data_IF_859477726498
#
_entry.id   IF_859477726498
#
_cell.length_a   1.000
_cell.length_b   1.000
_cell.length_c   1.000
_cell.angle_alpha   90.00
_cell.angle_beta   90.00
_cell.angle_gamma   90.00
#
_symmetry.space_group_name_H-M   'P 1'
#
loop_
_entity.id
_entity.type
_entity.pdbx_description
1 polymer ?
#
# COMPACT_ATOMS: atom_id res chain seq x y z
N UNK A 1 -23.47 -2.46 22.27
CA UNK A 1 -24.60 -2.74 21.44
C UNK A 1 -24.12 -2.54 20.10
N UNK A 2 -24.81 -3.48 19.29
CA UNK A 2 -25.17 -3.11 17.82
C UNK A 2 -26.16 -2.12 17.50
N UNK A 3 -25.43 -1.13 16.37
CA UNK A 3 -26.52 -0.26 15.84
C UNK A 3 -26.48 -0.02 14.47
N UNK A 4 -27.34 1.03 14.07
CA UNK A 4 -28.16 0.48 12.50
C UNK A 4 -27.00 0.99 11.43
N UNK A 5 -25.58 2.12 12.16
CA UNK A 5 -24.48 2.12 11.65
C UNK A 5 -23.32 1.58 11.60
N UNK A 6 -23.39 0.73 12.84
CA UNK A 6 -22.15 -0.81 13.23
C UNK A 6 -21.89 -1.43 11.49
N UNK A 7 -23.19 -1.51 10.60
CA UNK A 7 -22.09 -2.00 9.69
C UNK A 7 -21.10 -1.49 8.46
N UNK A 8 -22.15 0.00 8.17
CA UNK A 8 -20.81 0.60 7.32
C UNK A 8 -19.84 1.71 8.28
N UNK A 9 -19.92 1.34 9.86
CA UNK A 9 -18.88 2.20 10.67
C UNK A 9 -17.50 1.26 10.30
N UNK A 10 -17.73 0.12 10.63
CA UNK A 10 -16.35 -1.01 11.12
C UNK A 10 -15.82 -1.89 9.71
N UNK A 11 -17.03 -1.80 8.88
CA UNK A 11 -16.47 -2.60 7.35
C UNK A 11 -15.47 -1.76 6.83
N UNK A 12 -14.48 -2.33 6.42
CA UNK A 12 -12.78 -1.69 5.03
C UNK A 12 -13.81 -0.71 4.14
N UNK A 13 -14.50 -1.46 3.20
CA UNK A 13 -15.23 -0.87 1.94
C UNK A 13 -15.86 0.96 2.61
N UNK A 14 -15.92 0.80 3.88
CA UNK A 14 -16.55 2.08 4.78
C UNK A 14 -16.16 3.12 4.21
N UNK A 15 -14.03 2.77 4.64
CA UNK A 15 -13.38 3.62 4.55
C UNK A 15 -13.56 4.92 3.23
N UNK A 16 -13.44 4.16 1.92
CA UNK A 16 -13.18 4.99 0.83
C UNK A 16 -14.67 5.37 0.44
N UNK A 17 -15.75 4.46 0.73
CA UNK A 17 -17.13 4.93 0.47
C UNK A 17 -17.44 6.32 0.84
N UNK A 18 -17.23 6.07 2.14
CA UNK A 18 -17.62 7.69 2.93
C UNK A 18 -16.45 9.27 2.49
N UNK A 19 -15.38 8.59 1.80
CA UNK A 19 -14.95 9.77 0.81
C UNK A 19 -15.48 10.54 0.02
N UNK A 20 -16.17 9.13 -0.63
CA UNK A 20 -16.43 9.42 -2.27
C UNK A 20 -18.09 9.90 -2.32
N UNK A 21 -18.67 9.30 -0.82
CA UNK A 21 -19.94 10.31 -0.58
C UNK A 21 -19.55 11.62 -0.62
N UNK A 22 -19.08 11.95 0.72
CA UNK A 22 -18.84 13.00 0.86
C UNK A 22 -18.30 14.23 0.12
N UNK A 23 -17.40 13.55 -0.63
CA UNK A 23 -17.24 14.67 -1.82
C UNK A 23 -17.57 14.67 -3.36
N UNK A 24 -18.84 13.64 -3.47
CA UNK A 24 -19.68 13.34 -4.23
C UNK A 24 -18.98 13.04 -5.66
N UNK A 25 -17.95 12.03 -5.36
CA UNK A 25 -17.10 11.23 -6.22
C UNK A 25 -17.85 10.33 -6.62
N UNK A 26 -17.85 9.78 -7.93
CA UNK A 26 -18.66 8.97 -8.73
C UNK A 26 -17.88 7.67 -9.67
N UNK A 27 -16.45 7.62 -9.30
CA UNK A 27 -15.40 6.56 -10.13
C UNK A 27 -15.82 5.10 -8.94
N UNK A 28 -14.48 4.31 -8.81
CA UNK A 28 -14.17 2.74 -8.20
C UNK A 28 -13.89 3.76 -7.17
N UNK A 29 -14.52 3.23 -6.22
CA UNK A 29 -14.33 3.00 -4.46
C UNK A 29 -13.95 1.78 -3.86
N UNK A 30 -12.76 1.48 -3.19
CA UNK A 30 -12.73 0.37 -3.64
C UNK A 30 -11.69 0.36 -1.97
N UNK A 31 -11.63 -0.81 -0.66
CA UNK A 31 -11.24 -1.37 -0.03
C UNK A 31 -9.90 -2.44 -0.31
N UNK A 32 -8.70 -2.13 -0.55
CA UNK A 32 -8.20 -3.85 -0.69
C UNK A 32 -7.34 -3.88 0.74
N UNK A 33 -6.95 -5.40 0.94
CA UNK A 33 -6.57 -5.91 1.83
C UNK A 33 -5.62 -6.69 1.48
N UNK A 34 -4.29 -6.21 1.05
CA UNK A 34 -2.98 -7.55 1.03
C UNK A 34 -2.33 -7.43 2.12
N UNK A 35 -2.62 -7.28 3.49
CA UNK A 35 -1.76 -7.24 4.72
C UNK A 35 -0.86 -5.81 4.43
N UNK A 36 0.41 -6.32 4.81
CA UNK A 36 1.23 -4.84 4.73
C UNK A 36 1.49 -3.91 3.40
N UNK A 37 0.73 -4.80 2.43
CA UNK A 37 1.20 -4.22 0.96
C UNK A 37 0.60 -3.75 0.19
N UNK A 38 -0.87 -3.35 1.34
CA UNK A 38 -2.34 -2.62 0.84
C UNK A 38 -2.63 -1.12 0.38
N UNK A 39 -1.60 -0.92 0.78
CA UNK A 39 -1.46 0.57 0.49
C UNK A 39 -0.81 1.03 -0.80
N UNK A 40 0.72 0.27 -1.24
CA UNK A 40 0.88 0.27 -1.90
C UNK A 40 -0.07 -0.70 -3.68
N UNK A 41 -0.79 -1.42 -3.12
CA UNK A 41 -2.02 -2.16 -4.00
C UNK A 41 -2.84 -1.25 -4.23
N UNK A 42 -3.24 -0.56 -3.34
CA UNK A 42 -4.38 0.25 -3.82
C UNK A 42 -4.07 1.78 -4.41
N UNK A 43 -2.87 1.86 -4.23
CA UNK A 43 -1.80 3.06 -5.05
C UNK A 43 -1.98 2.26 -6.81
N UNK A 44 -1.22 1.22 -6.73
CA UNK A 44 -0.98 0.32 -8.05
C UNK A 44 -2.39 0.33 -8.65
N UNK A 45 -3.68 -0.17 -8.18
CA UNK A 45 -4.65 0.27 -8.52
C UNK A 45 -5.46 1.57 -8.99
N UNK A 46 -5.02 2.20 -8.35
CA UNK A 46 -5.14 3.91 -8.90
C UNK A 46 -4.75 4.22 -10.26
N UNK A 47 -3.27 3.93 -10.13
CA UNK A 47 -3.10 4.32 -11.82
C UNK A 47 -3.43 3.26 -12.42
N UNK A 48 -3.94 1.90 -12.43
CA UNK A 48 -4.44 1.28 -13.80
C UNK A 48 -5.69 1.78 -13.68
N UNK A 49 -6.57 2.00 -12.93
CA UNK A 49 -7.57 2.80 -12.95
C UNK A 49 -7.18 4.30 -13.95
N UNK A 50 -6.79 5.02 -13.59
CA UNK A 50 -6.22 6.36 -14.29
C UNK A 50 -5.70 5.91 -15.80
N UNK A 51 -5.07 4.98 -15.99
CA UNK A 51 -4.37 4.20 -17.38
C UNK A 51 -5.52 3.74 -18.16
N UNK A 52 -5.99 3.33 -17.63
CA UNK A 52 -7.31 2.51 -18.56
C UNK A 52 -8.49 3.80 -19.09
N UNK A 53 -8.06 4.34 -18.37
CA UNK A 53 -9.46 5.65 -17.97
C UNK A 53 -10.36 5.36 -17.33
N UNK A 54 -10.97 4.37 -16.12
CA UNK A 54 -11.59 4.12 -15.37
C UNK A 54 -11.61 5.36 -14.33
N UNK A 55 -10.90 6.06 -14.51
CA UNK A 55 -10.77 7.19 -13.21
C UNK A 55 -9.95 8.48 -14.39
N UNK A 56 -10.32 9.71 -13.80
CA UNK A 56 -9.32 10.75 -14.29
C UNK A 56 -8.39 11.35 -13.76
N UNK A 57 -9.05 10.94 -11.95
CA UNK A 57 -8.15 11.21 -11.10
C UNK A 57 -8.28 10.09 -9.84
N UNK A 58 -7.30 10.09 -8.87
CA UNK A 58 -7.32 9.35 -7.64
C UNK A 58 -7.25 9.76 -6.67
N UNK A 59 -8.03 9.27 -5.48
CA UNK A 59 -7.56 9.42 -4.29
C UNK A 59 -7.24 8.37 -3.44
N UNK A 60 -6.27 8.35 -3.15
CA UNK A 60 -5.46 6.57 -2.67
C UNK A 60 -4.33 6.37 -1.68
N UNK A 61 -4.16 5.11 -0.75
CA UNK A 61 -3.48 5.65 0.81
C UNK A 61 -3.96 4.30 1.00
N UNK A 62 -3.52 4.27 2.66
CA UNK A 62 -3.95 3.41 3.68
C UNK A 62 -3.96 3.85 4.91
N UNK A 63 -4.66 3.25 6.07
CA UNK A 63 -4.60 3.26 7.34
C UNK A 63 -4.40 2.18 8.23
N UNK A 64 -3.88 2.12 9.14
CA UNK A 64 -3.98 1.60 10.25
C UNK A 64 -3.95 1.83 11.87
N UNK A 65 -4.89 1.53 12.28
CA UNK A 65 -5.10 1.38 14.13
C UNK A 65 -5.66 -0.07 14.79
N UNK A 66 -4.74 0.32 15.58
CA UNK A 66 -4.61 -1.37 16.46
C UNK A 66 -5.53 -0.77 18.01
N UNK A 67 -6.91 -0.94 17.76
CA UNK A 67 -7.94 -1.07 18.10
C UNK A 67 -8.04 -2.10 19.58
N UNK A 68 -7.25 -3.12 19.33
CA UNK A 68 -7.54 -4.21 20.40
C UNK A 68 -5.90 -5.13 20.18
N UNK A 69 -6.11 -5.89 21.81
CA UNK A 69 -4.88 -6.32 21.61
C UNK A 69 -4.83 -7.66 20.74
N UNK A 70 -5.16 -8.10 20.28
CA UNK A 70 -5.82 -9.58 19.44
C UNK A 70 -4.83 -9.79 18.76
N UNK A 71 -4.45 -9.07 17.91
CA UNK A 71 -3.71 -9.27 16.68
C UNK A 71 -1.76 -9.25 16.84
N UNK A 72 -2.11 -8.36 18.29
CA UNK A 72 -0.72 -8.63 18.69
C UNK A 72 -0.19 -9.44 19.53
N UNK A 73 -1.17 -9.84 20.19
CA UNK A 73 -0.95 -11.37 21.14
C UNK A 73 -0.67 -11.73 20.24
N UNK A 74 -1.55 -12.27 18.72
CA UNK A 74 -1.18 -13.42 17.47
C UNK A 74 0.31 -13.72 17.45
N UNK A 75 0.51 -12.23 17.02
CA UNK A 75 1.95 -11.52 15.88
C UNK A 75 3.20 -12.15 17.23
N UNK A 76 2.94 -11.64 18.71
CA UNK A 76 3.53 -12.16 19.31
C UNK A 76 3.80 -13.76 19.23
N UNK A 77 2.85 -14.76 19.28
CA UNK A 77 3.08 -15.83 19.87
C UNK A 77 3.26 -16.53 18.41
N UNK A 78 3.31 -15.90 17.08
CA UNK A 78 4.00 -16.07 16.04
C UNK A 78 5.11 -16.31 15.66
N UNK A 79 6.16 -14.99 16.96
CA UNK A 79 7.68 -14.89 16.92
C UNK A 79 8.00 -13.81 15.66
N UNK A 80 7.13 -12.82 15.27
CA UNK A 80 7.28 -11.62 14.58
C UNK A 80 7.40 -10.56 15.31
N UNK A 81 6.63 -10.38 16.12
CA UNK A 81 7.17 -9.23 17.01
C UNK A 81 8.71 -8.96 18.00
N UNK A 82 9.06 -7.95 17.62
CA UNK A 82 10.18 -7.96 18.35
C UNK A 82 9.96 -7.29 20.01
N UNK A 83 10.52 -8.02 20.74
CA UNK A 83 10.19 -7.47 22.47
C UNK A 83 10.88 -5.75 23.02
N UNK A 84 11.51 -5.42 22.12
CA UNK A 84 12.34 -3.63 22.24
C UNK A 84 11.32 -3.08 21.71
N UNK A 85 10.13 -3.20 20.93
CA UNK A 85 9.47 -2.00 20.19
C UNK A 85 10.00 -1.24 19.68
N UNK A 86 10.89 -1.46 18.86
CA UNK A 86 11.78 -0.74 17.60
C UNK A 86 12.49 -2.30 16.33
N UNK A 87 11.91 -1.51 15.25
CA UNK A 87 12.27 -2.35 14.30
C UNK A 87 13.74 -1.97 13.90
N UNK A 88 14.64 -2.83 14.30
CA UNK A 88 16.05 -2.89 13.74
C UNK A 88 16.64 -3.21 12.43
N UNK A 89 15.94 -2.77 11.47
CA UNK A 89 15.97 -2.98 9.89
C UNK A 89 17.63 -3.24 9.09
N UNK A 90 18.16 -4.38 9.27
CA UNK A 90 19.41 -4.69 8.67
C UNK A 90 20.63 -4.46 9.57
N UNK A 91 20.00 -4.59 11.13
CA UNK A 91 21.31 -4.96 12.17
C UNK A 91 21.19 -6.20 11.86
N UNK A 92 22.26 -6.66 12.66
CA UNK A 92 22.62 -8.24 13.03
C UNK A 92 21.67 -8.69 13.99
N UNK A 93 21.42 -7.77 14.93
CA UNK A 93 20.39 -8.18 16.07
C UNK A 93 19.16 -8.05 15.72
N UNK A 94 18.54 -8.02 14.78
CA UNK A 94 17.10 -8.06 14.26
C UNK A 94 16.26 -9.58 14.65
N UNK A 95 15.38 -8.62 15.79
CA UNK A 95 14.77 -10.26 15.76
C UNK A 95 13.01 -10.15 15.65
N UNK A 96 12.53 -9.54 15.02
CA UNK A 96 11.07 -9.12 14.46
C UNK A 96 10.43 -7.28 14.17
N UNK A 97 9.90 -7.04 14.25
CA UNK A 97 9.18 -5.86 13.83
C UNK A 97 8.52 -5.41 15.19
N UNK A 98 8.23 -4.14 14.89
CA UNK A 98 7.20 -3.02 15.92
C UNK A 98 5.95 -2.69 15.37
N UNK A 99 5.00 -2.74 15.95
CA UNK A 99 3.40 -2.61 15.34
C UNK A 99 3.41 -0.90 14.93
N UNK A 100 3.40 -0.15 14.57
CA UNK A 100 2.95 1.04 13.99
C UNK A 100 1.42 1.29 13.68
N UNK A 101 1.08 2.43 14.02
CA UNK A 101 -0.52 3.33 13.54
C UNK A 101 -0.30 4.28 12.82
N UNK A 102 -1.23 4.57 12.03
CA UNK A 102 -0.51 5.96 10.60
C UNK A 102 -2.10 5.97 10.13
N UNK A 103 -1.81 6.68 8.95
CA UNK A 103 -2.65 6.83 7.79
C UNK A 103 -2.05 7.59 6.92
N UNK A 104 -1.88 7.49 5.44
CA UNK A 104 -1.73 8.48 4.52
C UNK A 104 -2.54 8.33 3.15
N UNK A 105 -2.89 9.34 2.64
CA UNK A 105 -3.35 9.69 1.40
C UNK A 105 -2.60 10.66 0.46
N UNK A 106 -2.71 10.21 -0.84
CA UNK A 106 -1.86 10.54 -1.64
C UNK A 106 -3.05 10.88 -3.03
N UNK A 107 -3.17 11.89 -3.74
CA UNK A 107 -4.09 12.02 -5.62
C UNK A 107 -2.86 11.69 -6.34
N UNK A 108 -3.70 11.09 -7.08
CA UNK A 108 -2.97 11.14 -8.36
C UNK A 108 -3.79 11.40 -9.59
N UNK A 109 -2.91 11.55 -10.60
CA UNK A 109 -3.32 12.18 -11.79
C UNK A 109 -2.64 12.11 -13.06
N UNK A 110 -2.86 11.86 -14.15
CA UNK A 110 -2.22 11.81 -15.39
C UNK A 110 -1.11 12.99 -15.26
N UNK A 111 -0.04 12.65 -15.69
CA UNK A 111 1.23 14.19 -15.80
C UNK A 111 0.55 15.34 -16.53
N UNK A 112 0.03 15.01 -17.74
CA UNK A 112 -0.18 15.88 -18.61
C UNK A 112 -1.22 16.46 -18.13
N UNK A 113 -2.57 15.99 -17.86
CA UNK A 113 -3.36 16.83 -17.15
C UNK A 113 -3.39 17.68 -15.83
N UNK A 114 -2.56 16.97 -15.34
CA UNK A 114 -1.53 17.50 -13.76
C UNK A 114 -0.99 19.12 -14.66
N UNK A 115 -0.38 19.05 -15.49
CA UNK A 115 0.50 20.29 -16.05
C UNK A 115 -0.68 21.23 -16.97
N UNK A 116 -1.65 20.88 -17.41
CA UNK A 116 -2.24 21.70 -18.12
C UNK A 116 -3.38 22.17 -16.84
N UNK A 117 -3.42 22.09 -15.99
CA UNK A 117 -4.09 22.62 -14.50
C UNK A 117 -3.59 23.35 -13.91
N UNK A 118 -1.87 22.92 -14.56
CA UNK A 118 -1.06 24.03 -13.50
C UNK A 118 -1.11 23.58 -12.23
N UNK A 119 -1.19 22.10 -11.56
CA UNK A 119 -1.34 21.72 -10.63
C UNK A 119 0.49 21.30 -9.92
N UNK A 120 0.14 21.38 -8.73
CA UNK A 120 1.71 22.00 -8.12
C UNK A 120 1.52 20.14 -7.64
N UNK A 121 3.01 19.99 -8.60
CA UNK A 121 3.15 18.35 -8.85
C UNK A 121 4.52 17.58 -7.60
N UNK A 122 4.22 17.60 -6.77
CA UNK A 122 5.14 16.90 -5.97
C UNK A 122 6.09 15.74 -6.22
N UNK A 123 5.84 14.89 -7.19
CA UNK A 123 6.59 13.64 -7.75
C UNK A 123 5.90 12.85 -8.76
N UNK A 124 6.59 11.83 -9.77
CA UNK A 124 6.10 11.59 -10.67
C UNK A 124 5.98 9.94 -10.29
N UNK A 125 5.45 9.20 -10.40
CA UNK A 125 4.90 7.64 -10.16
C UNK A 125 5.29 7.13 -11.90
N UNK A 126 6.46 6.76 -12.01
CA UNK A 126 6.75 6.22 -13.34
C UNK A 126 6.19 4.81 -13.76
N UNK A 127 5.95 4.09 -12.76
CA UNK A 127 5.07 2.68 -12.87
C UNK A 127 5.04 2.00 -11.62
N UNK A 128 4.58 1.31 -11.75
CA UNK A 128 4.49 0.31 -10.52
C UNK A 128 3.99 -1.79 -10.77
N UNK A 129 4.40 -2.43 -10.25
CA UNK A 129 4.32 -3.81 -10.31
C UNK A 129 3.79 -4.46 -8.98
N UNK A 130 2.67 -5.45 -9.33
CA UNK A 130 2.86 -6.36 -8.30
C UNK A 130 2.89 -8.00 -8.59
N UNK A 131 3.51 -8.63 -7.73
CA UNK A 131 3.60 -9.83 -7.94
C UNK A 131 3.00 -10.91 -6.22
N UNK A 132 3.33 -12.44 -6.44
CA UNK A 132 2.81 -12.94 -5.37
C UNK A 132 4.02 -14.15 -5.01
N UNK A 133 3.87 -14.25 -3.59
CA UNK A 133 5.54 -15.03 -3.29
C UNK A 133 5.50 -16.46 -3.70
N UNK A 134 4.36 -17.40 -4.13
CA UNK A 134 3.99 -18.34 -4.84
C UNK A 134 4.03 -19.50 -3.77
N UNK A 135 4.38 -20.17 -4.05
CA UNK A 135 4.57 -21.71 -2.87
C UNK A 135 6.33 -21.19 -2.55
N UNK A 136 6.02 -21.37 -1.04
CA UNK A 136 7.42 -21.06 -0.29
C UNK A 136 7.54 -21.70 1.02
N UNK A 137 8.56 -21.86 1.80
CA UNK A 137 8.71 -22.55 2.94
C UNK A 137 7.76 -22.26 3.76
N UNK A 138 6.80 -21.89 4.10
CA UNK A 138 5.15 -21.14 4.63
C UNK A 138 4.75 -20.29 4.12
N UNK A 139 3.18 -19.83 4.36
CA UNK A 139 2.52 -19.10 3.21
C UNK A 139 2.98 -17.63 4.30
N UNK A 140 3.68 -17.38 5.51
CA UNK A 140 4.08 -15.83 5.66
C UNK A 140 5.60 -16.30 5.51
N UNK A 141 6.56 -16.99 4.99
CA UNK A 141 7.29 -16.84 3.83
C UNK A 141 7.78 -16.11 2.99
N UNK A 142 9.01 -15.43 2.84
CA UNK A 142 8.87 -14.04 2.15
C UNK A 142 9.87 -14.93 0.65
N UNK A 143 9.68 -14.32 -0.27
CA UNK A 143 10.64 -14.93 -1.69
C UNK A 143 11.19 -13.94 -2.18
N UNK A 144 12.44 -13.67 -1.79
CA UNK A 144 13.79 -13.01 -2.94
C UNK A 144 13.09 -13.52 -4.36
N UNK A 145 13.10 -14.60 -5.08
CA UNK A 145 13.09 -13.99 -6.69
C UNK A 145 11.48 -13.62 -6.54
N UNK A 146 10.46 -13.57 -6.13
CA UNK A 146 9.35 -12.62 -6.34
C UNK A 146 10.16 -11.10 -5.89
N UNK A 147 10.59 -10.99 -5.10
CA UNK A 147 11.08 -9.34 -4.67
C UNK A 147 11.79 -9.27 -5.68
N UNK A 148 12.58 -9.98 -6.37
CA UNK A 148 13.48 -9.26 -7.88
C UNK A 148 12.31 -8.99 -8.97
N UNK A 149 11.60 -10.27 -9.11
CA UNK A 149 10.44 -10.05 -10.16
C UNK A 149 9.69 -9.06 -10.48
N UNK A 150 9.16 -8.86 -9.32
CA UNK A 150 8.40 -7.27 -9.04
C UNK A 150 9.26 -5.87 -9.19
N UNK A 151 10.54 -6.01 -8.78
CA UNK A 151 11.36 -4.48 -8.74
C UNK A 151 11.70 -5.04 -10.79
N UNK A 152 12.02 -5.98 -10.89
CA UNK A 152 12.43 -6.07 -12.74
C UNK A 152 11.07 -5.81 -13.55
N UNK A 153 9.72 -6.21 -13.16
CA UNK A 153 8.37 -6.02 -13.32
C UNK A 153 8.51 -4.28 -13.52
N UNK A 154 8.89 -3.61 -12.55
CA UNK A 154 8.28 -1.88 -12.29
C UNK A 154 9.54 -1.41 -13.62
N UNK A 155 10.72 -1.71 -13.10
CA UNK A 155 11.70 -0.99 -13.84
C UNK A 155 11.11 -1.30 -16.02
N UNK A 156 10.93 -2.58 -15.70
CA UNK A 156 10.17 -2.60 -17.33
C UNK A 156 9.21 -2.24 -17.94
N UNK A 157 8.46 -1.67 -16.69
CA UNK A 157 6.86 -0.67 -17.00
C UNK A 157 7.48 0.88 -17.21
N UNK A 158 8.46 1.04 -16.69
CA UNK A 158 9.13 2.52 -16.23
C UNK A 158 9.75 3.08 -17.58
N UNK A 159 9.67 2.19 -18.47
CA UNK A 159 10.24 2.31 -20.10
C UNK A 159 11.52 1.25 -20.09
N UNK A 160 11.84 0.81 -19.15
CA UNK A 160 12.92 -0.39 -18.96
C UNK A 160 14.44 0.39 -18.64
N UNK A 161 14.02 1.34 -17.44
CA UNK A 161 14.98 2.09 -16.65
C UNK A 161 16.05 1.04 -16.23
N UNK A 162 17.28 1.84 -16.49
CA UNK A 162 18.83 1.22 -15.58
C UNK A 162 18.57 1.10 -14.83
N UNK A 163 18.55 -0.07 -13.39
CA UNK A 163 18.83 0.21 -12.54
C UNK A 163 20.16 0.92 -11.59
N UNK A 164 20.86 1.35 -12.28
CA UNK A 164 21.99 2.26 -11.73
C UNK A 164 21.51 3.65 -11.77
N UNK A 165 20.76 4.26 -12.21
CA UNK A 165 20.15 5.27 -12.30
C UNK A 165 18.92 5.61 -10.71
N UNK A 166 19.14 4.54 -10.19
CA UNK A 166 18.01 4.77 -8.64
C UNK A 166 19.06 5.07 -7.76
N UNK A 167 18.73 5.91 -6.84
CA UNK A 167 19.46 6.83 -6.13
C UNK A 167 19.14 6.00 -4.71
N UNK A 168 17.88 5.28 -4.14
CA UNK A 168 17.81 5.62 -3.30
C UNK A 168 16.12 4.51 -3.66
N UNK A 169 16.14 3.27 -1.85
CA UNK A 169 15.18 2.10 -2.33
C UNK A 169 14.89 2.67 -1.15
N UNK A 170 13.53 2.95 -0.65
CA UNK A 170 12.79 2.91 0.53
C UNK A 170 12.28 1.43 0.96
N UNK A 171 12.88 0.51 1.36
CA UNK A 171 12.63 -0.95 1.71
C UNK A 171 11.63 -0.92 2.43
N UNK A 172 10.92 -2.42 2.20
CA UNK A 172 9.96 -2.90 3.47
C UNK A 172 10.46 -3.11 4.98
N UNK A 173 11.54 -3.71 4.75
CA UNK A 173 12.59 -4.22 6.11
C UNK A 173 11.83 -4.16 7.38
#
# INVERSE_FOLDING_TARGET
TIEAWSGIGTAYHGIPNRISYHLGLQGPSTAVDAACASSLIAIHLARQAIVSGESTDAICGGVNVICAPGLTHMLQKAGALTTEGVCRSFDDAACGYARGEGGAVVVLKRLSVAIEDNDNILAVMKSSASAHDGKTNGIMAPNWKAQELVARQALLRAGDIDPHTIDYVEAHA
#
